data_IF_773449519953
#
_entry.id   IF_773449519953
#
_cell.length_a   1.000
_cell.length_b   1.000
_cell.length_c   1.000
_cell.angle_alpha   90.00
_cell.angle_beta   90.00
_cell.angle_gamma   90.00
#
_symmetry.space_group_name_H-M   'P 1'
#
loop_
_entity.id
_entity.type
_entity.pdbx_description
1 polymer ?
#
# COMPACT_ATOMS: atom_id res chain seq x y z
N UNK A 1 -8.62 22.10 89.60
CA UNK A 1 -9.78 21.70 88.64
C UNK A 1 -9.56 21.71 87.52
N UNK A 2 -9.16 20.45 86.12
CA UNK A 2 -8.81 21.14 85.02
C UNK A 2 -10.12 20.15 84.54
N UNK A 3 -10.66 20.80 83.36
CA UNK A 3 -11.91 20.17 82.85
C UNK A 3 -11.61 19.38 81.42
N UNK A 4 -11.33 18.59 81.28
CA UNK A 4 -10.83 17.76 79.82
C UNK A 4 -12.36 17.77 79.05
N UNK A 5 -12.21 18.83 77.93
CA UNK A 5 -13.44 18.71 77.07
C UNK A 5 -13.07 17.73 75.80
N UNK A 6 -13.69 16.59 76.14
CA UNK A 6 -13.07 15.32 74.81
C UNK A 6 -14.02 15.75 73.89
N UNK A 7 -13.96 16.32 72.60
CA UNK A 7 -14.55 16.46 71.13
C UNK A 7 -14.48 15.19 70.35
N UNK A 8 -15.66 14.37 70.58
CA UNK A 8 -16.53 14.00 70.09
C UNK A 8 -16.70 13.93 68.48
N UNK A 9 -15.61 13.91 67.49
CA UNK A 9 -15.95 14.22 66.36
C UNK A 9 -16.21 13.14 65.10
N UNK A 10 -17.87 13.08 65.43
CA UNK A 10 -18.82 12.05 64.91
C UNK A 10 -18.33 12.61 62.90
N UNK A 11 -17.13 11.77 62.35
CA UNK A 11 -17.39 12.27 60.79
C UNK A 11 -17.95 11.40 59.98
N UNK A 12 -18.98 11.51 59.67
CA UNK A 12 -20.09 11.47 58.91
C UNK A 12 -19.06 10.86 57.51
N UNK A 13 -18.88 9.37 57.01
CA UNK A 13 -19.14 8.96 55.58
C UNK A 13 -19.92 9.67 55.06
N UNK A 14 -18.93 10.17 53.85
CA UNK A 14 -19.51 10.89 52.86
C UNK A 14 -20.10 9.70 51.97
N UNK A 15 -21.23 9.70 50.93
CA UNK A 15 -21.81 8.90 49.94
C UNK A 15 -20.73 8.13 49.54
N UNK A 16 -20.54 6.58 49.19
CA UNK A 16 -19.38 6.44 48.28
C UNK A 16 -19.57 6.82 47.46
N UNK A 17 -18.46 7.11 46.71
CA UNK A 17 -18.02 7.96 45.33
C UNK A 17 -18.34 6.76 44.31
N UNK A 18 -19.31 7.54 43.21
CA UNK A 18 -19.27 6.64 42.30
C UNK A 18 -18.58 5.53 41.85
N UNK A 19 -18.50 4.36 41.11
CA UNK A 19 -17.22 3.47 40.60
C UNK A 19 -16.77 4.31 39.26
N UNK A 20 -15.33 4.27 39.25
CA UNK A 20 -15.15 5.18 38.18
C UNK A 20 -14.90 3.85 36.69
N UNK A 21 -16.30 4.32 36.17
CA UNK A 21 -16.22 3.90 34.82
C UNK A 21 -15.31 4.45 33.88
N UNK A 22 -14.25 3.65 33.38
CA UNK A 22 -13.05 3.49 32.50
C UNK A 22 -13.98 3.41 31.38
N UNK A 23 -14.20 4.37 30.16
CA UNK A 23 -14.40 4.35 28.97
C UNK A 23 -13.38 4.59 28.03
N UNK A 24 -13.47 3.45 27.17
CA UNK A 24 -12.16 4.04 25.91
C UNK A 24 -12.59 5.11 24.88
N UNK A 25 -11.92 6.17 24.75
CA UNK A 25 -11.30 6.99 23.57
C UNK A 25 -12.18 6.72 21.98
N UNK A 26 -12.64 7.23 21.32
CA UNK A 26 -12.90 7.07 19.94
C UNK A 26 -11.42 6.48 19.61
N UNK A 27 -11.87 5.66 18.54
CA UNK A 27 -11.03 5.01 17.69
C UNK A 27 -10.92 6.21 17.00
N UNK A 28 -9.25 6.63 16.58
CA UNK A 28 -9.03 7.25 15.59
C UNK A 28 -8.24 7.28 14.37
N UNK A 29 -8.26 8.15 13.35
CA UNK A 29 -8.08 8.36 12.01
C UNK A 29 -8.39 6.76 11.63
N UNK A 30 -10.34 7.44 11.62
CA UNK A 30 -10.74 6.11 10.60
C UNK A 30 -10.95 6.91 9.04
N UNK A 31 -10.45 5.76 8.39
CA UNK A 31 -10.79 5.90 7.07
C UNK A 31 -11.37 4.81 6.22
N UNK A 32 -12.17 4.98 4.98
CA UNK A 32 -12.62 3.73 4.01
C UNK A 32 -12.33 3.83 2.76
N UNK A 33 -11.73 3.03 2.26
CA UNK A 33 -11.62 3.03 0.77
C UNK A 33 -12.55 1.69 0.05
N UNK A 34 -12.89 2.19 -1.23
CA UNK A 34 -13.85 1.60 -1.78
C UNK A 34 -13.29 0.73 -3.36
N UNK A 35 -13.14 -0.83 -3.01
CA UNK A 35 -12.88 -1.31 -4.44
C UNK A 35 -13.81 -2.34 -4.94
N UNK A 36 -14.67 -1.31 -6.09
CA UNK A 36 -15.56 -2.55 -6.39
C UNK A 36 -16.71 -2.64 -5.39
N UNK A 37 -16.94 -3.92 -5.50
CA UNK A 37 -18.18 -4.74 -3.98
C UNK A 37 -17.73 -4.71 -2.49
N UNK A 38 -16.16 -3.76 -1.98
CA UNK A 38 -15.32 -4.37 -0.88
C UNK A 38 -14.94 -2.81 -0.45
N UNK A 39 -15.46 -3.25 1.13
CA UNK A 39 -15.06 -1.71 1.55
C UNK A 39 -13.91 -1.96 2.76
N UNK A 40 -12.87 -1.50 2.44
CA UNK A 40 -11.82 -1.37 3.81
C UNK A 40 -11.90 -0.35 4.65
N UNK A 41 -12.35 -0.48 5.76
CA UNK A 41 -12.22 0.47 7.05
C UNK A 41 -11.21 0.20 7.52
N UNK A 42 -10.25 1.28 8.17
CA UNK A 42 -9.30 1.38 8.69
C UNK A 42 -9.58 2.09 9.69
N UNK A 43 -8.87 2.26 10.87
CA UNK A 43 -8.41 2.92 12.31
C UNK A 43 -7.56 2.59 13.01
N UNK A 44 -7.19 3.53 14.45
CA UNK A 44 -6.58 3.46 14.96
C UNK A 44 -6.79 2.90 16.23
N UNK A 45 -6.89 1.38 17.36
CA UNK A 45 -7.42 1.43 17.98
C UNK A 45 -7.19 1.99 19.54
N UNK A 46 -8.37 2.16 20.18
CA UNK A 46 -8.13 2.99 21.19
C UNK A 46 -7.14 2.57 22.39
N UNK A 47 -6.02 3.56 23.30
CA UNK A 47 -5.14 3.07 23.33
C UNK A 47 -5.05 3.59 25.34
N UNK A 48 -6.36 4.79 25.05
CA UNK A 48 -6.82 5.33 26.45
C UNK A 48 -8.13 5.34 26.47
N UNK A 49 -8.33 5.89 28.29
CA UNK A 49 -9.46 5.91 28.27
C UNK A 49 -10.56 7.48 28.30
N UNK A 50 -11.31 8.19 28.51
CA UNK A 50 -12.08 9.22 28.39
C UNK A 50 -11.65 10.01 29.54
N UNK A 51 -11.14 9.30 30.73
CA UNK A 51 -10.53 10.51 31.66
C UNK A 51 -8.40 10.46 31.68
N UNK A 52 -8.22 9.80 30.25
CA UNK A 52 -6.75 10.55 30.55
C UNK A 52 -6.13 8.78 31.09
N UNK A 53 -6.97 7.86 31.23
CA UNK A 53 -6.02 6.70 32.06
C UNK A 53 -5.33 5.84 30.91
N UNK A 54 -4.43 5.24 30.92
CA UNK A 54 -3.79 4.03 29.79
C UNK A 54 -3.51 3.07 30.96
N UNK A 55 -3.64 1.63 30.48
CA UNK A 55 -4.27 1.52 29.02
C UNK A 55 -5.57 1.84 29.17
N UNK A 56 -6.25 1.46 27.67
CA UNK A 56 -7.89 1.89 27.60
C UNK A 56 -8.39 0.37 28.04
N UNK A 57 -9.36 0.59 28.90
CA UNK A 57 -10.10 -0.21 29.31
C UNK A 57 -11.25 -1.26 27.35
N UNK A 58 -10.66 -1.46 26.83
CA UNK A 58 -11.26 -1.94 25.42
C UNK A 58 -11.15 -3.40 25.37
N UNK A 59 -12.02 -4.01 25.33
CA UNK A 59 -11.94 -5.82 24.87
C UNK A 59 -12.23 -5.93 23.17
N UNK A 60 -12.76 -5.05 22.57
CA UNK A 60 -12.58 -4.69 20.93
C UNK A 60 -13.10 -3.73 20.47
N UNK A 61 -13.08 -3.64 19.48
CA UNK A 61 -13.78 -2.12 18.28
C UNK A 61 -15.16 -2.58 17.46
N UNK A 62 -15.82 -2.57 17.46
CA UNK A 62 -16.64 -2.47 16.80
C UNK A 62 -17.05 -1.38 15.72
N UNK A 63 -17.19 -2.11 14.57
CA UNK A 63 -17.22 -1.20 13.46
C UNK A 63 -18.98 -1.28 12.40
N UNK A 64 -19.21 0.02 12.79
CA UNK A 64 -20.98 0.02 12.12
C UNK A 64 -21.24 0.54 10.73
N UNK A 65 -22.37 0.05 10.05
CA UNK A 65 -22.25 0.90 9.00
C UNK A 65 -23.78 1.11 8.42
N UNK A 66 -24.36 1.95 7.84
CA UNK A 66 -25.81 2.80 7.55
C UNK A 66 -25.22 2.94 5.98
N UNK A 67 -26.42 3.28 4.94
CA UNK A 67 -26.38 3.27 3.36
C UNK A 67 -27.55 4.43 3.52
N UNK A 68 -27.69 6.10 3.30
CA UNK A 68 -28.32 6.22 3.22
C UNK A 68 -28.27 8.00 2.67
N UNK A 69 -29.38 8.53 1.72
CA UNK A 69 -29.10 10.08 0.82
C UNK A 69 -29.14 10.51 1.20
N UNK A 70 -28.98 11.10 2.71
CA UNK A 70 -28.63 11.94 3.52
C UNK A 70 -27.66 11.80 5.00
N UNK A 71 -27.17 13.05 5.61
CA UNK A 71 -26.75 12.92 6.48
C UNK A 71 -27.79 12.26 7.66
N UNK A 72 -27.21 11.71 8.62
CA UNK A 72 -28.22 11.11 10.10
C UNK A 72 -27.66 11.45 10.89
N UNK A 73 -27.88 11.66 12.13
CA UNK A 73 -27.23 12.10 13.67
C UNK A 73 -26.87 11.06 13.94
N UNK A 74 -25.77 10.71 15.44
CA UNK A 74 -25.33 9.76 16.54
C UNK A 74 -26.41 8.87 16.58
N UNK A 75 -27.48 9.46 16.97
CA UNK A 75 -28.82 8.90 17.77
C UNK A 75 -29.00 7.79 16.54
N UNK A 76 -29.55 8.67 15.34
CA UNK A 76 -30.05 7.39 14.15
C UNK A 76 -28.62 6.63 13.77
N UNK A 77 -27.73 6.72 13.41
CA UNK A 77 -26.57 5.54 13.22
C UNK A 77 -26.97 4.57 14.12
N UNK A 78 -26.83 4.85 15.74
CA UNK A 78 -26.86 3.93 16.57
C UNK A 78 -27.82 3.12 16.63
N UNK A 79 -29.32 3.44 16.36
CA UNK A 79 -30.65 2.87 15.76
C UNK A 79 -30.56 1.90 15.07
N UNK A 80 -30.04 2.37 13.62
CA UNK A 80 -30.28 1.93 12.62
C UNK A 80 -29.31 1.46 11.51
N UNK A 81 -27.85 1.80 12.09
CA UNK A 81 -26.77 1.02 11.43
C UNK A 81 -26.49 -0.12 12.46
N UNK A 82 -26.08 -1.50 10.75
CA UNK A 82 -25.75 -2.71 10.77
C UNK A 82 -24.04 -2.90 11.41
N UNK A 83 -23.98 -3.59 12.37
CA UNK A 83 -22.37 -3.99 12.66
C UNK A 83 -21.62 -4.93 11.18
N UNK A 84 -20.50 -4.38 11.16
CA UNK A 84 -20.24 -4.80 9.71
C UNK A 84 -18.72 -5.61 10.35
N UNK A 85 -18.37 -5.41 10.99
CA UNK A 85 -17.17 -6.31 11.80
C UNK A 85 -16.99 -5.55 12.94
N UNK A 86 -16.18 -6.87 13.68
CA UNK A 86 -15.23 -6.50 14.74
C UNK A 86 -13.55 -6.78 14.79
N UNK A 87 -13.44 -5.70 15.52
CA UNK A 87 -11.44 -5.99 15.91
C UNK A 87 -11.12 -6.69 17.44
N UNK A 88 -11.14 -7.82 17.80
CA UNK A 88 -10.65 -7.76 19.28
C UNK A 88 -9.68 -7.01 19.41
N UNK A 89 -9.09 -7.03 20.76
CA UNK A 89 -7.91 -6.27 21.32
C UNK A 89 -7.30 -7.38 22.54
N UNK A 90 -6.21 -7.25 22.35
CA UNK A 90 -5.51 -7.82 23.17
C UNK A 90 -5.74 -6.88 24.42
N UNK A 91 -5.65 -8.06 25.44
CA UNK A 91 -5.56 -7.37 27.11
C UNK A 91 -4.24 -6.58 27.33
N UNK A 92 -4.22 -5.96 28.10
CA UNK A 92 -3.35 -4.71 28.60
C UNK A 92 -2.04 -5.70 29.07
N UNK A 93 -0.82 -6.16 29.13
CA UNK A 93 0.06 -6.70 29.97
C UNK A 93 0.28 -6.65 31.27
N UNK A 94 -0.28 -7.26 32.45
CA UNK A 94 -0.42 -6.77 33.56
C UNK A 94 1.21 -6.09 34.13
N UNK A 95 1.17 -5.18 34.28
CA UNK A 95 2.72 -4.53 35.32
C UNK A 95 3.20 -4.98 36.15
N UNK A 96 2.75 -5.88 36.84
CA UNK A 96 3.04 -6.35 37.99
C UNK A 96 3.83 -7.78 37.44
N UNK A 97 3.61 -8.48 36.60
CA UNK A 97 3.68 -9.81 35.68
C UNK A 97 5.51 -9.81 36.21
N UNK A 98 6.39 -9.92 36.81
CA UNK A 98 7.30 -10.70 36.92
C UNK A 98 7.52 -11.71 36.28
N UNK A 99 8.26 -11.67 35.32
CA UNK A 99 9.35 -12.45 34.87
C UNK A 99 10.28 -12.28 35.36
N UNK A 100 10.39 -13.81 36.05
CA UNK A 100 11.01 -14.28 36.43
C UNK A 100 13.11 -14.59 35.92
N UNK A 101 14.15 -13.61 36.79
CA UNK A 101 15.04 -13.40 35.53
C UNK A 101 15.96 -14.87 35.45
N UNK A 102 15.59 -16.12 36.34
CA UNK A 102 16.44 -17.28 35.78
C UNK A 102 15.90 -18.24 34.98
N UNK A 103 14.85 -18.06 33.71
CA UNK A 103 14.99 -19.28 33.31
C UNK A 103 15.69 -18.34 32.06
N UNK A 104 15.98 -19.29 31.28
CA UNK A 104 16.96 -19.23 29.85
C UNK A 104 15.79 -18.94 29.25
N UNK A 105 16.27 -18.21 28.05
CA UNK A 105 15.51 -17.94 26.96
C UNK A 105 15.01 -18.78 26.06
N UNK A 106 14.45 -19.79 26.50
CA UNK A 106 13.11 -20.44 25.78
C UNK A 106 11.82 -19.13 25.06
N UNK A 107 12.06 -18.60 23.57
CA UNK A 107 11.24 -17.76 23.22
C UNK A 107 9.48 -18.79 23.89
N UNK A 108 9.25 -17.96 25.26
CA UNK A 108 7.97 -18.13 25.58
C UNK A 108 6.93 -17.72 24.40
N UNK A 109 6.25 -18.08 23.76
CA UNK A 109 5.14 -18.05 23.06
C UNK A 109 4.27 -17.46 24.10
N UNK A 110 4.12 -16.19 24.45
CA UNK A 110 3.09 -15.17 25.45
C UNK A 110 2.10 -16.35 24.72
N UNK A 111 0.98 -16.47 25.78
CA UNK A 111 -0.27 -16.81 24.85
C UNK A 111 -0.80 -15.95 24.39
N UNK A 112 -0.56 -16.22 22.81
CA UNK A 112 -1.34 -15.08 21.66
C UNK A 112 -2.81 -14.73 21.86
N UNK A 113 -2.57 -13.79 23.22
CA UNK A 113 -4.46 -13.50 23.22
C UNK A 113 -4.86 -13.03 21.49
N UNK A 114 -6.00 -13.46 20.93
CA UNK A 114 -6.82 -13.05 19.97
C UNK A 114 -7.03 -12.11 19.81
N UNK A 115 -6.56 -11.14 19.22
CA UNK A 115 -6.40 -9.54 18.89
C UNK A 115 -5.07 -8.78 18.49
N UNK A 116 -5.61 -7.61 18.18
CA UNK A 116 -4.42 -6.36 17.92
C UNK A 116 -4.36 -5.96 18.63
N UNK A 117 -2.54 -5.02 19.31
CA UNK A 117 -2.49 -3.86 20.25
C UNK A 117 -3.37 -3.18 20.73
N UNK A 118 -3.34 -2.56 21.49
CA UNK A 118 -3.59 -0.83 21.65
C UNK A 118 -2.60 -0.14 21.05
N UNK A 119 -3.24 1.56 20.21
CA UNK A 119 -2.59 2.20 19.46
C UNK A 119 -2.27 1.48 18.16
N UNK A 120 -2.32 0.41 17.48
CA UNK A 120 -2.29 0.02 16.18
C UNK A 120 -2.93 0.67 15.07
N UNK A 121 -2.79 0.24 13.88
CA UNK A 121 -3.65 0.36 12.69
C UNK A 121 -4.61 -0.81 12.69
N UNK A 122 -5.91 -1.11 12.76
CA UNK A 122 -6.27 -1.98 12.65
C UNK A 122 -7.57 -1.72 11.24
N UNK A 123 -7.98 -2.70 10.61
CA UNK A 123 -8.80 -3.15 9.37
C UNK A 123 -9.63 -3.91 9.34
N UNK A 124 -10.52 -3.42 9.31
CA UNK A 124 -11.92 -4.10 8.52
C UNK A 124 -12.73 -3.82 7.50
N UNK A 125 -12.73 -5.24 6.63
CA UNK A 125 -13.01 -5.36 5.18
C UNK A 125 -14.56 -5.95 5.59
N UNK A 126 -15.73 -4.66 4.49
CA UNK A 126 -17.11 -5.60 4.30
C UNK A 126 -16.97 -5.96 2.93
N UNK A 127 -17.86 -6.43 2.15
CA UNK A 127 -18.42 -6.98 0.93
C UNK A 127 -19.53 -6.69 1.17
N UNK A 128 -20.04 -5.71 0.06
CA UNK A 128 -21.46 -5.15 -0.21
C UNK A 128 -22.00 -6.02 -0.58
N UNK A 129 -22.74 -5.96 0.22
CA UNK A 129 -24.28 -6.70 -0.28
C UNK A 129 -25.15 -6.18 -1.03
N UNK A 130 -26.52 -6.72 -1.84
CA UNK A 130 -27.18 -5.73 -2.25
C UNK A 130 -28.08 -5.02 -1.59
N UNK A 131 -28.31 -5.82 0.04
CA UNK A 131 -28.85 -5.28 1.09
C UNK A 131 -28.17 -3.87 1.28
N UNK A 132 -27.27 -3.68 1.52
CA UNK A 132 -26.40 -2.78 2.18
C UNK A 132 -26.07 -1.79 1.03
N UNK A 133 -26.33 -1.93 -0.58
CA UNK A 133 -26.47 -0.94 -1.12
C UNK A 133 -27.81 -0.53 -1.51
N UNK A 134 -29.16 -0.92 -0.96
CA UNK A 134 -30.31 -0.43 -0.79
C UNK A 134 -30.21 1.29 0.76
N UNK A 135 -30.27 2.03 0.35
CA UNK A 135 -30.64 3.44 1.90
C UNK A 135 -31.99 3.00 2.16
N UNK A 136 -31.46 3.28 3.58
CA UNK A 136 -33.09 3.05 4.67
C UNK A 136 -34.10 4.13 4.24
N UNK A 137 -34.95 3.68 4.33
CA UNK A 137 -35.99 5.03 3.91
C UNK A 137 -36.24 4.74 5.69
N UNK A 138 -36.00 6.27 6.08
CA UNK A 138 -36.46 6.72 7.17
C UNK A 138 -37.91 7.20 7.71
N UNK A 139 -38.56 6.94 6.34
CA UNK A 139 -40.12 7.19 6.20
C UNK A 139 -41.15 6.36 6.92
N UNK A 140 -41.05 5.32 7.00
CA UNK A 140 -41.37 3.65 7.08
C UNK A 140 -41.34 3.73 8.60
N UNK A 141 -40.49 4.13 9.17
CA UNK A 141 -40.06 4.37 10.86
C UNK A 141 -41.08 5.56 11.70
N UNK A 142 -41.14 6.43 10.44
CA UNK A 142 -41.86 7.57 11.33
C UNK A 142 -43.39 6.88 11.52
N UNK A 143 -43.77 6.23 10.64
CA UNK A 143 -45.35 5.46 10.45
C UNK A 143 -45.92 4.68 12.04
N UNK A 144 -44.60 4.52 12.61
CA UNK A 144 -45.19 4.14 14.03
C UNK A 144 -44.90 5.75 15.32
N UNK A 145 -45.37 6.51 14.92
CA UNK A 145 -45.56 7.42 15.37
C UNK A 145 -47.32 8.43 14.86
N UNK A 146 -48.08 8.21 15.80
CA UNK A 146 -49.37 9.27 15.43
C UNK A 146 -49.12 10.42 15.40
N UNK A 147 -48.35 10.86 14.41
CA UNK A 147 -48.71 12.18 14.55
C UNK A 147 -49.66 13.40 13.95
N UNK A 148 -50.53 13.67 14.21
CA UNK A 148 -51.71 15.01 13.84
C UNK A 148 -51.82 15.12 12.62
N UNK A 149 -52.56 15.53 12.13
CA UNK A 149 -52.76 15.59 10.64
C UNK A 149 -53.16 16.95 10.82
N UNK A 150 -52.26 17.88 10.05
CA UNK A 150 -52.22 19.30 9.62
C UNK A 150 -52.61 19.45 7.93
N UNK A 151 -53.47 19.45 8.24
CA UNK A 151 -54.36 20.06 6.13
C UNK A 151 -53.15 20.99 5.57
N UNK A 152 -52.17 21.18 4.75
CA UNK A 152 -51.69 21.89 4.12
C UNK A 152 -52.04 22.10 2.82
N UNK A 153 -51.64 23.02 1.86
CA UNK A 153 -52.15 23.32 0.42
C UNK A 153 -51.19 22.31 -0.32
N UNK A 154 -52.11 21.81 -1.40
CA UNK A 154 -51.32 21.15 -2.50
C UNK A 154 -50.26 21.59 -3.02
N UNK A 155 -48.99 21.02 -2.51
CA UNK A 155 -48.42 20.77 -3.36
C UNK A 155 -48.14 20.66 -5.23
N UNK A 156 -47.42 21.94 -6.06
CA UNK A 156 -47.25 21.55 -7.24
C UNK A 156 -46.22 20.37 -7.39
N UNK A 157 -45.59 20.50 -8.62
CA UNK A 157 -45.35 19.01 -9.36
C UNK A 157 -43.77 19.23 -8.50
N UNK A 158 -43.23 18.95 -7.95
CA UNK A 158 -41.72 18.92 -7.66
C UNK A 158 -40.71 18.63 -8.65
N UNK A 159 -40.04 19.71 -8.83
CA UNK A 159 -38.73 19.01 -9.65
C UNK A 159 -38.05 18.40 -8.80
N UNK A 160 -37.17 17.19 -10.08
CA UNK A 160 -36.63 16.39 -9.28
C UNK A 160 -35.29 16.67 -9.28
N UNK A 161 -35.20 16.40 -7.31
CA UNK A 161 -34.07 16.84 -6.87
C UNK A 161 -32.60 16.19 -7.39
N UNK A 162 -31.94 16.72 -8.29
CA UNK A 162 -30.69 16.20 -8.22
C UNK A 162 -30.75 14.73 -7.44
N UNK A 163 -30.60 13.25 -7.84
CA UNK A 163 -30.40 12.42 -7.28
C UNK A 163 -28.98 12.46 -7.09
N UNK A 164 -28.75 12.49 -5.86
CA UNK A 164 -27.22 12.27 -4.95
C UNK A 164 -27.25 10.75 -4.87
N UNK A 165 -25.93 10.56 -5.30
CA UNK A 165 -25.59 8.70 -5.29
C UNK A 165 -25.82 8.66 -4.08
N UNK A 166 -26.42 7.11 -3.44
CA UNK A 166 -26.31 6.58 -1.90
C UNK A 166 -24.93 6.46 -1.64
N UNK A 167 -24.85 7.42 -0.32
CA UNK A 167 -23.33 6.80 0.46
C UNK A 167 -23.43 5.66 1.51
N UNK A 168 -22.68 5.03 1.67
CA UNK A 168 -22.45 4.23 3.27
C UNK A 168 -21.65 4.97 4.24
N UNK A 169 -22.26 5.23 5.25
CA UNK A 169 -21.14 5.61 6.14
C UNK A 169 -20.78 5.23 7.10
N UNK A 170 -19.56 5.16 7.47
CA UNK A 170 -18.74 4.06 8.75
C UNK A 170 -18.93 4.98 10.30
N UNK A 171 -18.79 3.80 11.12
CA UNK A 171 -17.99 4.19 12.32
C UNK A 171 -18.06 3.52 13.11
N UNK A 172 -16.67 3.52 13.86
CA UNK A 172 -15.84 2.99 14.89
C UNK A 172 -16.63 3.20 16.05
N UNK A 173 -16.29 2.27 17.57
CA UNK A 173 -16.86 2.34 18.41
C UNK A 173 -16.00 1.09 19.56
N UNK A 174 -15.48 1.61 20.40
CA UNK A 174 -14.61 0.80 21.35
C UNK A 174 -15.14 -0.06 22.12
N UNK A 175 -15.68 -0.61 22.84
CA UNK A 175 -16.44 -1.58 23.18
C UNK A 175 -15.64 -2.36 24.86
N UNK A 176 -15.70 -1.71 25.65
CA UNK A 176 -15.27 -2.36 26.89
C UNK A 176 -15.26 -3.91 27.72
N UNK A 177 -14.11 -4.22 28.33
CA UNK A 177 -14.55 -5.57 28.81
C UNK A 177 -16.08 -5.70 29.67
N UNK A 178 -16.90 -4.67 30.05
CA UNK A 178 -17.95 -5.03 30.39
C UNK A 178 -19.36 -5.16 29.24
N UNK A 179 -18.85 -5.03 28.17
CA UNK A 179 -20.19 -4.91 26.95
C UNK A 179 -19.96 -3.20 26.96
N UNK A 180 -19.89 -2.13 27.55
CA UNK A 180 -20.03 -0.97 27.76
C UNK A 180 -19.51 -0.25 26.21
N UNK A 181 -20.06 0.43 25.56
CA UNK A 181 -20.05 1.45 24.42
C UNK A 181 -19.40 2.74 24.89
N UNK A 182 -17.85 2.44 23.89
CA UNK A 182 -17.31 4.04 24.29
C UNK A 182 -17.07 5.21 23.12
N UNK A 183 -16.66 6.28 23.10
CA UNK A 183 -17.21 7.30 22.38
C UNK A 183 -17.05 6.80 20.64
N UNK A 184 -17.75 7.30 19.65
CA UNK A 184 -17.92 7.15 18.38
C UNK A 184 -16.09 7.64 17.43
N UNK A 185 -16.09 7.06 16.83
CA UNK A 185 -15.01 7.50 16.00
C UNK A 185 -15.23 8.86 15.05
N UNK A 186 -15.20 9.52 14.01
CA UNK A 186 -15.26 10.52 13.07
C UNK A 186 -15.97 9.35 11.84
N UNK A 187 -16.94 9.90 11.25
CA UNK A 187 -17.57 9.01 10.64
C UNK A 187 -16.51 9.28 8.96
N UNK A 188 -16.67 8.69 8.59
CA UNK A 188 -16.28 8.16 6.95
C UNK A 188 -17.27 7.46 6.29
N UNK A 189 -17.39 8.04 4.73
CA UNK A 189 -18.53 8.12 3.90
C UNK A 189 -17.84 7.33 2.35
N UNK A 190 -18.56 6.51 1.94
CA UNK A 190 -18.32 5.98 0.80
C UNK A 190 -19.33 6.27 -0.32
N UNK A 191 -19.09 6.59 -1.47
CA UNK A 191 -19.83 6.95 -2.38
C UNK A 191 -20.26 5.19 -2.75
N UNK A 192 -21.58 4.88 -2.95
CA UNK A 192 -22.26 3.83 -3.60
C UNK A 192 -22.35 4.06 -4.67
N UNK A 193 -22.13 4.54 -5.43
CA UNK A 193 -21.95 5.18 -7.44
C UNK A 193 -21.37 3.97 -7.96
N UNK A 194 -22.02 3.04 -8.77
CA UNK A 194 -21.24 1.96 -9.67
C UNK A 194 -19.79 2.06 -9.46
N UNK A 195 -19.03 1.42 -9.71
CA UNK A 195 -17.55 1.32 -10.08
C UNK A 195 -16.93 1.64 -11.33
N UNK A 196 -16.00 1.77 -11.36
CA UNK A 196 -15.49 2.07 -12.85
C UNK A 196 -15.24 0.79 -13.50
N UNK A 197 -15.23 0.43 -14.69
CA UNK A 197 -14.50 -0.76 -15.16
C UNK A 197 -12.66 -0.83 -15.31
N UNK A 198 -12.50 -2.09 -14.65
CA UNK A 198 -11.31 -2.27 -14.68
C UNK A 198 -10.62 -2.11 -15.94
N UNK A 199 -9.32 -2.19 -16.24
CA UNK A 199 -8.84 -1.89 -17.56
C UNK A 199 -8.20 -3.29 -17.91
N UNK A 200 -7.76 -3.85 -19.09
CA UNK A 200 -6.91 -4.35 -19.66
C UNK A 200 -6.08 -5.11 -18.85
N UNK A 201 -5.79 -6.76 -18.72
CA UNK A 201 -4.62 -7.15 -18.03
C UNK A 201 -3.23 -6.05 -18.55
N UNK A 202 -2.00 -5.77 -17.92
CA UNK A 202 -1.27 -5.27 -18.41
C UNK A 202 -0.45 -6.21 -19.36
N UNK A 203 0.58 -5.61 -19.69
CA UNK A 203 1.65 -6.06 -20.46
C UNK A 203 2.69 -5.78 -19.66
N UNK A 204 4.03 -6.84 -19.52
CA UNK A 204 5.06 -6.49 -18.59
C UNK A 204 6.11 -6.38 -18.68
N UNK A 205 7.32 -5.75 -18.88
CA UNK A 205 8.67 -6.21 -20.02
C UNK A 205 9.61 -5.08 -18.37
N UNK A 206 10.84 -5.84 -18.82
CA UNK A 206 11.60 -4.78 -17.89
C UNK A 206 13.00 -4.26 -18.67
N UNK A 207 13.94 -3.92 -18.17
CA UNK A 207 15.18 -2.79 -18.75
C UNK A 207 15.99 -3.36 -17.52
N UNK A 208 17.55 -2.82 -17.83
CA UNK A 208 18.23 -2.44 -16.43
C UNK A 208 17.76 -1.99 -15.20
N UNK A 209 17.27 -1.11 -15.77
CA UNK A 209 17.01 -0.18 -14.22
C UNK A 209 15.20 -0.02 -13.97
N UNK A 210 14.45 -0.62 -14.74
CA UNK A 210 13.12 -0.86 -13.72
C UNK A 210 12.11 -1.71 -14.60
N UNK A 211 10.97 -2.50 -14.01
CA UNK A 211 9.88 -2.97 -14.29
C UNK A 211 9.29 -2.21 -15.34
N UNK A 212 8.47 -2.52 -15.98
CA UNK A 212 7.15 -1.27 -16.43
C UNK A 212 6.21 -2.17 -16.78
N UNK A 213 5.58 -1.90 -16.75
CA UNK A 213 3.53 -1.91 -17.26
C UNK A 213 2.98 -1.39 -18.17
N UNK A 214 2.33 -1.89 -18.76
CA UNK A 214 1.67 -1.04 -20.14
C UNK A 214 -0.01 -2.02 -20.05
N UNK A 215 -0.83 -1.03 -20.10
CA UNK A 215 -2.18 -1.64 -20.12
C UNK A 215 -3.14 -0.46 -20.99
N UNK A 216 -4.43 -1.65 -21.37
CA UNK A 216 -5.29 -0.53 -22.29
C UNK A 216 -6.42 0.06 -21.30
N UNK A 217 -7.08 1.23 -21.43
CA UNK A 217 -7.72 1.69 -21.15
C UNK A 217 -9.03 0.77 -21.31
N UNK A 218 -10.30 0.47 -19.98
CA UNK A 218 -11.13 0.06 -20.01
C UNK A 218 -12.10 0.99 -21.22
N UNK A 219 -12.46 0.94 -22.59
CA UNK A 219 -13.42 1.34 -22.95
C UNK A 219 -14.44 1.70 -22.60
N UNK A 220 -15.10 3.17 -22.36
CA UNK A 220 -16.30 3.63 -22.22
C UNK A 220 -16.96 3.11 -22.75
N UNK A 221 -17.77 2.35 -22.21
CA UNK A 221 -18.80 1.54 -23.28
C UNK A 221 -19.61 2.41 -24.19
N UNK A 222 -19.88 1.93 -25.20
CA UNK A 222 -20.39 2.76 -26.29
C UNK A 222 -22.00 3.85 -25.96
N UNK A 223 -22.02 3.87 -24.76
CA UNK A 223 -22.87 5.14 -24.17
C UNK A 223 -23.05 6.63 -24.62
N UNK A 224 -23.34 6.53 -25.87
CA UNK A 224 -23.88 8.10 -26.15
C UNK A 224 -23.04 9.27 -25.47
N UNK A 225 -22.37 9.59 -25.22
CA UNK A 225 -21.36 10.72 -24.91
C UNK A 225 -20.80 11.67 -25.99
N UNK A 226 -21.14 11.11 -27.37
CA UNK A 226 -20.83 11.67 -28.26
C UNK A 226 -21.73 12.94 -28.64
N UNK A 227 -22.78 12.94 -28.02
CA UNK A 227 -23.84 14.24 -28.57
C UNK A 227 -24.29 14.58 -27.29
N UNK A 228 -23.42 14.93 -26.36
CA UNK A 228 -24.03 16.48 -25.13
C UNK A 228 -23.51 17.11 -25.06
N UNK A 229 -23.81 18.45 -26.12
CA UNK A 229 -22.73 19.97 -25.06
C UNK A 229 -22.99 20.24 -24.10
N UNK A 230 -22.02 20.61 -23.05
CA UNK A 230 -22.00 21.20 -22.33
C UNK A 230 -22.58 20.32 -20.92
N UNK A 231 -21.21 20.02 -20.23
CA UNK A 231 -21.40 19.30 -18.82
C UNK A 231 -22.52 20.26 -17.80
N UNK A 232 -23.25 19.81 -17.45
CA UNK A 232 -24.44 21.22 -16.39
C UNK A 232 -23.47 21.49 -15.56
N UNK A 233 -23.92 22.88 -15.77
CA UNK A 233 -23.41 24.32 -14.69
C UNK A 233 -23.57 23.16 -13.33
N UNK A 234 -22.64 22.46 -12.48
CA UNK A 234 -22.54 21.80 -11.23
C UNK A 234 -23.12 20.35 -10.98
N UNK A 235 -22.36 19.79 -12.68
CA UNK A 235 -22.02 18.31 -12.27
C UNK A 235 -20.75 18.02 -12.10
N UNK A 236 -20.77 17.20 -11.19
CA UNK A 236 -19.50 16.26 -10.20
C UNK A 236 -18.47 16.18 -11.18
N UNK A 237 -17.20 16.95 -10.77
CA UNK A 237 -16.03 16.74 -11.74
C UNK A 237 -15.11 14.96 -11.49
N UNK A 238 -15.30 14.47 -12.05
CA UNK A 238 -15.26 13.04 -12.33
C UNK A 238 -13.65 13.08 -13.16
N UNK A 239 -13.12 12.83 -12.68
CA UNK A 239 -11.68 12.33 -13.13
C UNK A 239 -11.06 10.92 -12.97
N UNK A 240 -10.61 10.18 -14.03
CA UNK A 240 -10.30 9.10 -14.26
C UNK A 240 -8.17 8.72 -14.38
N UNK A 241 -8.23 7.39 -13.35
CA UNK A 241 -6.22 7.65 -13.12
C UNK A 241 -6.40 5.92 -13.13
N UNK A 242 -5.66 5.40 -12.67
CA UNK A 242 -4.83 3.84 -12.18
C UNK A 242 -4.33 3.59 -11.18
N UNK A 243 -4.65 3.39 -10.24
CA UNK A 243 -3.54 2.80 -9.19
C UNK A 243 -2.83 1.29 -9.70
N UNK A 244 -1.85 1.04 -9.56
CA UNK A 244 -0.73 -0.11 -9.47
C UNK A 244 -0.55 -0.55 -8.23
N UNK A 245 -0.80 -1.79 -8.05
CA UNK A 245 -0.64 -2.48 -6.78
C UNK A 245 0.54 -4.41 -6.92
N UNK A 246 0.93 -4.02 -5.62
CA UNK A 246 1.78 -5.54 -5.62
C UNK A 246 1.08 -6.19 -4.24
N UNK A 247 0.27 -7.32 -4.58
CA UNK A 247 -0.37 -7.95 -3.45
C UNK A 247 -1.47 -6.87 -3.59
N UNK A 248 -1.67 -6.78 -1.67
CA UNK A 248 -2.07 -5.48 -0.93
C UNK A 248 -1.52 -4.30 -0.98
N UNK A 249 -0.66 -4.08 -1.02
CA UNK A 249 0.22 -2.84 -1.39
C UNK A 249 -0.18 -1.95 -1.97
N UNK A 250 -0.57 -0.78 -2.28
CA UNK A 250 -0.87 0.37 -3.42
C UNK A 250 1.01 1.11 -3.89
N UNK A 251 1.47 0.67 -5.12
CA UNK A 251 2.73 1.44 -5.17
C UNK A 251 2.23 2.85 -6.09
N UNK A 252 1.37 3.16 -5.94
CA UNK A 252 1.33 4.66 -6.38
C UNK A 252 0.58 5.66 -5.60
N UNK A 253 1.33 6.33 -5.46
CA UNK A 253 1.22 7.67 -4.40
C UNK A 253 -0.06 8.15 -4.47
N UNK A 254 -0.45 8.74 -5.84
CA UNK A 254 -1.56 9.17 -6.44
C UNK A 254 -1.66 8.24 -7.59
N UNK A 255 -3.09 8.43 -8.13
CA UNK A 255 -3.54 7.68 -9.42
C UNK A 255 -2.75 8.62 -10.28
N UNK A 256 -2.54 7.30 -11.66
CA UNK A 256 -2.03 7.65 -12.49
C UNK A 256 -2.66 7.93 -13.62
N UNK A 257 -2.54 9.24 -14.52
CA UNK A 257 -3.61 9.62 -15.82
C UNK A 257 -3.04 8.60 -16.57
N UNK A 258 -1.73 8.24 -17.28
CA UNK A 258 -1.42 7.59 -18.11
C UNK A 258 -1.54 6.09 -17.99
N UNK A 259 -2.10 5.38 -18.80
CA UNK A 259 -1.98 3.70 -18.79
C UNK A 259 -0.81 2.94 -19.03
N UNK A 260 0.46 3.48 -18.21
CA UNK A 260 1.62 2.79 -18.16
C UNK A 260 2.13 3.04 -16.25
N UNK A 261 3.20 2.67 -16.27
CA UNK A 261 3.72 2.69 -14.60
C UNK A 261 4.99 2.13 -15.03
N UNK A 262 6.40 2.52 -14.05
CA UNK A 262 7.64 2.19 -13.97
C UNK A 262 7.89 1.83 -12.50
N UNK A 263 8.68 0.37 -12.38
CA UNK A 263 9.01 -0.01 -11.37
C UNK A 263 9.74 -0.02 -10.98
N UNK A 264 10.87 1.17 -10.23
CA UNK A 264 12.87 1.07 -10.05
C UNK A 264 12.63 0.29 -9.22
N UNK A 265 12.12 -0.99 -8.43
CA UNK A 265 12.11 -1.51 -7.34
C UNK A 265 13.10 -2.67 -8.29
N UNK A 266 13.55 -2.81 -9.30
CA UNK A 266 14.25 -3.90 -9.95
C UNK A 266 15.23 -5.01 -8.93
N UNK A 267 14.72 -6.18 -8.80
CA UNK A 267 15.62 -7.54 -8.23
C UNK A 267 15.77 -8.25 -9.02
N UNK A 268 17.25 -8.71 -9.81
CA UNK A 268 17.03 -9.70 -10.25
C UNK A 268 17.23 -10.85 -9.95
N UNK A 269 16.22 -11.84 -10.44
CA UNK A 269 16.14 -13.23 -9.68
C UNK A 269 14.51 -12.96 -8.81
N UNK A 270 14.07 -11.84 -8.40
CA UNK A 270 12.74 -12.00 -7.66
C UNK A 270 11.48 -11.73 -8.32
N UNK A 271 10.86 -12.61 -8.09
CA UNK A 271 9.24 -12.48 -8.72
C UNK A 271 8.69 -11.29 -8.08
N UNK A 272 7.84 -10.47 -9.24
CA UNK A 272 6.92 -9.77 -9.02
C UNK A 272 5.71 -9.55 -9.19
N UNK A 273 4.84 -9.16 -8.81
CA UNK A 273 3.72 -9.64 -9.23
C UNK A 273 2.54 -8.35 -9.20
N UNK A 274 1.75 -7.65 -10.38
CA UNK A 274 0.73 -6.52 -10.34
C UNK A 274 -0.47 -6.77 -10.84
N UNK A 275 -1.31 -6.02 -9.84
CA UNK A 275 -2.59 -6.16 -10.96
C UNK A 275 -2.55 -4.12 -10.50
N UNK A 276 -4.02 -4.00 -11.54
CA UNK A 276 -4.02 -2.36 -12.23
C UNK A 276 -5.55 -2.13 -11.76
N UNK A 277 -6.02 -1.17 -11.40
CA UNK A 277 -7.32 -0.52 -10.70
C UNK A 277 -7.76 0.43 -11.58
N UNK A 278 -8.64 0.97 -12.26
CA UNK A 278 -9.04 2.28 -12.45
C UNK A 278 -9.53 2.70 -11.49
N UNK A 279 -9.54 4.03 -11.18
CA UNK A 279 -9.26 4.74 -9.95
C UNK A 279 -10.89 6.08 -10.51
N UNK A 280 -11.88 6.02 -9.93
CA UNK A 280 -12.65 7.36 -10.66
C UNK A 280 -12.46 8.22 -9.24
N UNK A 281 -12.46 9.76 -9.63
CA UNK A 281 -12.59 10.38 -8.54
C UNK A 281 -13.81 11.42 -9.11
N UNK A 282 -14.46 11.18 -8.07
CA UNK A 282 -16.05 11.97 -7.78
C UNK A 282 -16.16 13.10 -6.73
N UNK A 283 -15.93 13.97 -6.92
CA UNK A 283 -15.91 15.45 -6.36
C UNK A 283 -14.06 14.88 -4.73
N UNK A 284 -14.66 14.40 -3.63
CA UNK A 284 -13.89 14.01 -2.62
C UNK A 284 -13.80 12.43 -2.40
N UNK A 285 -14.20 11.62 -2.72
CA UNK A 285 -14.55 10.23 -2.91
C UNK A 285 -13.68 9.38 -4.07
N UNK A 286 -13.11 8.70 -3.57
CA UNK A 286 -12.37 7.84 -4.98
C UNK A 286 -12.90 6.51 -4.52
N UNK A 287 -13.59 5.81 -5.92
CA UNK A 287 -13.89 4.37 -5.98
C UNK A 287 -13.05 3.61 -7.23
N UNK A 288 -12.85 2.70 -6.84
CA UNK A 288 -11.77 1.82 -7.70
C UNK A 288 -12.37 0.40 -8.37
N UNK A 289 -12.63 0.10 -9.08
CA UNK A 289 -12.80 -0.79 -10.29
C UNK A 289 -12.07 -2.12 -9.43
N UNK A 290 -12.68 -3.07 -9.90
CA UNK A 290 -11.88 -4.50 -9.92
C UNK A 290 -11.06 -4.91 -10.25
N UNK A 291 -9.87 -5.54 -9.67
CA UNK A 291 -8.51 -5.83 -9.80
C UNK A 291 -8.75 -6.04 -11.41
N UNK A 292 -7.14 -5.98 -12.32
CA UNK A 292 -7.00 -6.90 -13.66
C UNK A 292 -6.85 -8.09 -13.12
N UNK A 293 -6.32 -9.07 -13.65
CA UNK A 293 -5.87 -10.65 -13.53
C UNK A 293 -4.23 -10.00 -13.17
N UNK A 294 -3.77 -10.72 -12.50
CA UNK A 294 -2.63 -10.61 -11.77
C UNK A 294 -1.27 -10.93 -12.88
N UNK A 295 -0.37 -10.30 -13.16
CA UNK A 295 0.76 -10.09 -13.95
C UNK A 295 2.08 -10.36 -13.55
N UNK A 296 2.90 -11.82 -13.77
CA UNK A 296 3.93 -11.82 -12.81
C UNK A 296 5.10 -11.96 -13.86
N UNK A 297 6.38 -11.22 -13.39
CA UNK A 297 7.75 -10.96 -13.75
C UNK A 297 8.97 -11.61 -13.01
N UNK A 298 9.64 -12.48 -13.69
CA UNK A 298 10.90 -12.64 -12.96
C UNK A 298 12.07 -12.24 -13.83
N UNK A 299 12.69 -10.81 -13.58
CA UNK A 299 13.46 -10.47 -13.81
C UNK A 299 15.17 -10.90 -14.05
N UNK A 300 15.63 -11.98 -15.22
CA UNK A 300 16.47 -12.49 -15.61
C UNK A 300 17.83 -11.28 -16.05
N UNK A 301 18.55 -11.12 -15.62
CA UNK A 301 19.64 -10.13 -16.31
C UNK A 301 20.36 -10.69 -17.53
N UNK A 302 19.69 -9.71 -18.49
CA UNK A 302 20.37 -10.57 -20.38
C UNK A 302 21.11 -9.53 -20.44
N UNK A 303 21.54 -8.05 -19.53
CA UNK A 303 21.98 -6.73 -20.13
C UNK A 303 23.42 -6.70 -20.17
N UNK A 304 24.57 -7.14 -21.23
CA UNK A 304 25.74 -6.94 -20.91
C UNK A 304 26.39 -5.26 -20.87
N UNK A 305 27.71 -5.19 -19.83
CA UNK A 305 28.25 -3.85 -19.98
C UNK A 305 28.03 -3.28 -21.19
N UNK A 306 29.00 -2.30 -21.10
CA UNK A 306 29.12 -1.36 -22.03
C UNK A 306 30.30 -2.16 -22.56
N UNK A 307 31.09 -2.02 -24.22
CA UNK A 307 32.50 -2.54 -24.60
C UNK A 307 33.57 -1.76 -23.84
N UNK A 308 34.26 -2.21 -23.24
CA UNK A 308 35.85 -1.31 -22.50
C UNK A 308 36.16 -0.31 -24.15
N UNK A 309 36.69 0.85 -23.53
CA UNK A 309 37.40 2.01 -24.32
C UNK A 309 39.10 2.24 -24.18
N UNK A 310 39.25 2.84 -25.42
CA UNK A 310 40.60 3.25 -24.90
C UNK A 310 41.64 2.08 -24.98
N UNK A 311 41.24 0.83 -25.56
CA UNK A 311 42.54 0.01 -25.28
C UNK A 311 44.30 0.23 -26.28
N UNK A 312 44.66 0.07 -25.67
CA UNK A 312 46.28 0.47 -26.26
C UNK A 312 47.34 -0.77 -25.65
N UNK A 313 48.32 -1.28 -26.67
CA UNK A 313 49.22 -1.44 -26.30
C UNK A 313 50.66 -0.60 -26.67
N UNK A 314 51.74 -1.77 -25.78
CA UNK A 314 52.49 -1.07 -25.05
C UNK A 314 53.83 -2.46 -25.51
N UNK A 315 54.62 -2.57 -26.44
CA UNK A 315 55.43 -3.39 -26.87
C UNK A 315 56.56 -3.32 -26.08
N UNK A 316 57.50 -4.53 -25.19
CA UNK A 316 58.78 -4.51 -24.73
C UNK A 316 59.56 -5.89 -24.44
N UNK A 317 60.60 -5.97 -24.33
CA UNK A 317 61.60 -7.08 -24.59
C UNK A 317 60.87 -8.36 -24.07
N UNK A 318 60.19 -9.39 -24.89
CA UNK A 318 59.89 -10.38 -24.62
C UNK A 318 57.74 -10.37 -23.92
N UNK A 319 57.36 -9.17 -24.48
CA UNK A 319 56.02 -8.87 -23.97
C UNK A 319 55.40 -7.87 -24.74
N UNK A 320 54.15 -7.89 -24.57
CA UNK A 320 52.83 -6.59 -25.19
C UNK A 320 52.13 -6.88 -23.72
N UNK A 321 51.80 -5.29 -22.95
CA UNK A 321 50.74 -4.98 -22.45
C UNK A 321 49.78 -4.26 -23.05
N UNK A 322 48.91 -4.75 -22.45
CA UNK A 322 47.19 -3.99 -22.88
C UNK A 322 47.32 -2.51 -21.54
N UNK A 323 46.44 -1.84 -21.81
CA UNK A 323 45.93 -1.28 -21.13
C UNK A 323 44.71 -0.26 -21.80
N UNK A 324 43.71 -0.51 -21.16
CA UNK A 324 41.88 0.09 -21.26
C UNK A 324 41.33 1.01 -19.99
N UNK A 325 40.50 1.74 -20.22
CA UNK A 325 39.47 2.58 -19.66
C UNK A 325 38.80 1.65 -18.56
N UNK A 326 38.50 1.75 -17.21
CA UNK A 326 37.75 1.21 -16.35
C UNK A 326 36.56 1.23 -16.76
N UNK A 327 35.48 0.06 -17.00
CA UNK A 327 33.94 -0.03 -16.93
C UNK A 327 33.58 0.88 -15.62
N UNK A 328 32.03 1.37 -15.41
CA UNK A 328 31.46 1.83 -14.10
C UNK A 328 30.25 1.45 -13.63
N UNK A 329 29.61 0.38 -14.82
CA UNK A 329 28.85 -0.80 -14.10
C UNK A 329 28.58 -1.20 -12.72
N UNK A 330 27.78 -1.61 -11.91
CA UNK A 330 27.91 -1.55 -10.55
C UNK A 330 28.33 -3.27 -10.32
N UNK A 331 27.30 -3.92 -11.72
CA UNK A 331 27.85 -5.31 -11.29
C UNK A 331 28.84 -6.23 -12.50
N UNK A 332 29.78 -5.11 -12.63
CA UNK A 332 30.70 -5.63 -13.64
C UNK A 332 31.52 -6.74 -12.63
N UNK A 333 32.01 -7.98 -13.66
CA UNK A 333 32.76 -9.07 -12.90
C UNK A 333 34.18 -8.43 -12.99
N UNK A 334 34.47 -8.40 -14.70
CA UNK A 334 35.82 -8.19 -14.89
C UNK A 334 35.98 -7.77 -16.40
N UNK A 335 37.07 -8.45 -17.01
CA UNK A 335 37.46 -8.05 -17.91
C UNK A 335 37.33 -9.80 -18.59
N UNK A 336 37.86 -10.22 -20.04
CA UNK A 336 38.14 -10.79 -20.54
C UNK A 336 38.98 -10.45 -21.77
N UNK A 337 40.51 -10.66 -21.93
CA UNK A 337 41.39 -10.36 -22.71
C UNK A 337 41.25 -11.46 -24.11
N UNK A 338 41.33 -11.26 -25.36
CA UNK A 338 40.85 -11.82 -26.46
C UNK A 338 42.14 -11.47 -27.07
N UNK A 339 42.77 -12.48 -27.82
CA UNK A 339 44.16 -12.50 -28.71
C UNK A 339 44.07 -13.14 -29.75
N UNK A 340 44.51 -12.67 -30.60
CA UNK A 340 44.58 -13.51 -32.32
C UNK A 340 46.37 -13.32 -33.04
N UNK A 341 45.85 -14.04 -34.41
CA UNK A 341 47.07 -13.32 -35.33
C UNK A 341 46.04 -12.19 -36.02
N UNK A 342 44.90 -12.31 -36.32
CA UNK A 342 44.51 -11.80 -36.80
C UNK A 342 42.91 -10.76 -36.51
N UNK A 343 42.02 -10.01 -36.96
CA UNK A 343 41.06 -9.75 -36.41
C UNK A 343 39.94 -10.71 -36.58
N UNK A 344 39.94 -11.65 -37.04
CA UNK A 344 38.89 -12.83 -37.47
C UNK A 344 39.45 -14.40 -36.39
N UNK A 345 40.15 -14.17 -35.77
CA UNK A 345 40.46 -15.34 -34.90
C UNK A 345 40.86 -14.75 -33.59
N UNK A 346 40.21 -13.80 -33.21
CA UNK A 346 40.48 -13.41 -31.60
C UNK A 346 39.77 -14.66 -30.40
N UNK A 347 40.49 -15.30 -29.96
CA UNK A 347 40.00 -16.20 -28.60
C UNK A 347 40.29 -15.86 -27.36
N UNK A 348 39.22 -16.00 -26.05
CA UNK A 348 39.98 -15.64 -25.18
C UNK A 348 40.99 -16.07 -24.67
N UNK A 349 41.68 -15.48 -24.02
CA UNK A 349 43.11 -15.99 -23.24
C UNK A 349 42.91 -16.26 -21.67
N UNK A 350 41.77 -16.54 -20.92
CA UNK A 350 41.30 -17.11 -20.21
C UNK A 350 39.74 -17.07 -19.77
N UNK A 351 39.54 -18.37 -19.30
CA UNK A 351 38.29 -18.50 -18.61
C UNK A 351 37.46 -17.67 -18.04
N UNK A 352 38.24 -16.71 -16.66
CA UNK A 352 37.88 -16.39 -15.91
C UNK A 352 37.56 -14.91 -15.94
N UNK A 353 37.01 -13.94 -15.92
CA UNK A 353 37.36 -12.23 -15.99
C UNK A 353 38.35 -11.85 -14.58
N UNK A 354 39.06 -10.51 -14.98
CA UNK A 354 40.38 -10.49 -14.43
C UNK A 354 39.56 -9.22 -13.82
N UNK A 355 39.88 -8.76 -12.50
CA UNK A 355 39.37 -7.29 -12.32
C UNK A 355 40.38 -5.85 -12.50
N UNK A 356 41.59 -5.99 -12.74
CA UNK A 356 42.72 -5.39 -13.77
C UNK A 356 42.10 -4.52 -14.99
N UNK A 357 42.58 -3.47 -14.96
CA UNK A 357 42.20 -2.66 -16.42
C UNK A 357 43.69 -2.72 -17.20
N UNK A 358 44.87 -3.52 -17.06
CA UNK A 358 45.71 -4.05 -17.70
C UNK A 358 46.18 -5.53 -17.81
N UNK A 359 46.50 -5.72 -19.05
CA UNK A 359 47.49 -8.07 -18.74
C UNK A 359 48.45 -7.41 -19.99
N UNK A 360 49.04 -8.71 -19.23
CA UNK A 360 50.50 -8.69 -19.93
C UNK A 360 50.80 -9.94 -20.26
N UNK A 361 50.81 -9.96 -21.92
CA UNK A 361 50.49 -11.24 -22.77
C UNK A 361 52.88 -11.38 -23.06
N UNK A 362 53.00 -12.72 -22.49
CA UNK A 362 54.55 -12.75 -22.35
C UNK A 362 54.76 -13.21 -24.13
N UNK A 363 55.72 -13.40 -24.68
CA UNK A 363 55.59 -13.18 -26.10
C UNK A 363 57.27 -13.52 -25.96
N UNK A 364 57.42 -14.78 -27.32
CA UNK A 364 59.01 -14.59 -28.07
C UNK A 364 59.21 -13.17 -28.95
N UNK A 365 60.21 -12.41 -28.54
CA UNK A 365 60.73 -11.67 -29.65
C UNK A 365 60.19 -11.59 -31.29
N UNK A 366 59.45 -10.99 -31.98
CA UNK A 366 59.09 -10.65 -33.24
C UNK A 366 58.09 -11.34 -33.73
N UNK A 367 56.96 -11.45 -32.28
CA UNK A 367 55.92 -12.17 -32.26
C UNK A 367 54.72 -11.18 -32.36
N UNK A 368 54.21 -11.22 -33.88
CA UNK A 368 52.91 -9.91 -33.71
C UNK A 368 51.72 -10.40 -33.04
N UNK A 369 51.09 -10.14 -32.37
CA UNK A 369 49.55 -9.95 -31.69
C UNK A 369 48.13 -9.27 -32.14
N UNK A 370 46.96 -9.22 -32.18
CA UNK A 370 45.87 -8.01 -32.10
C UNK A 370 45.24 -8.78 -31.12
N UNK A 371 44.81 -7.58 -30.33
CA UNK A 371 44.33 -7.89 -29.38
C UNK A 371 42.72 -7.10 -29.10
N UNK A 372 41.74 -7.74 -28.09
CA UNK A 372 40.72 -6.69 -27.92
C UNK A 372 40.24 -7.02 -26.92
N UNK A 373 39.42 -6.47 -26.05
CA UNK A 373 38.77 -6.91 -24.68
C UNK A 373 37.61 -6.42 -24.08
N UNK A 374 36.45 -7.63 -23.72
CA UNK A 374 35.46 -7.67 -23.49
C UNK A 374 34.90 -7.25 -21.77
N UNK A 375 33.87 -7.03 -21.45
CA UNK A 375 33.64 -6.51 -19.91
C UNK A 375 32.51 -7.56 -19.62
N UNK A 376 32.70 -8.50 -18.89
CA UNK A 376 31.55 -9.37 -18.50
C UNK A 376 31.26 -8.55 -17.04
N UNK A 377 29.79 -9.10 -16.40
CA UNK A 377 29.08 -8.62 -15.45
C UNK A 377 28.87 -9.95 -14.44
N UNK A 378 28.27 -9.46 -13.57
CA UNK A 378 28.32 -11.00 -12.36
C UNK A 378 27.08 -12.11 -12.70
N UNK A 379 26.12 -11.57 -13.37
CA UNK A 379 25.21 -13.00 -14.52
C UNK A 379 26.08 -13.60 -15.30
N UNK A 380 27.23 -12.78 -15.67
CA UNK A 380 27.34 -13.98 -16.87
C UNK A 380 27.34 -13.02 -18.63
N UNK A 381 27.10 -12.24 -18.56
CA UNK A 381 27.17 -11.42 -20.05
C UNK A 381 28.14 -10.11 -20.14
N UNK A 382 28.34 -10.77 -21.49
CA UNK A 382 30.03 -10.55 -21.61
C UNK A 382 29.44 -9.03 -22.99
N UNK A 383 30.15 -8.23 -23.35
CA UNK A 383 29.97 -6.92 -23.78
C UNK A 383 30.64 -7.55 -25.28
N UNK A 384 29.68 -6.44 -26.57
CA UNK A 384 30.88 -6.18 -27.48
C UNK A 384 32.38 -5.77 -27.05
N UNK A 385 33.58 -6.43 -28.00
CA UNK A 385 35.15 -5.90 -27.83
C UNK A 385 35.01 -4.50 -27.71
N UNK A 386 36.15 -4.91 -27.27
CA UNK A 386 36.97 -2.71 -27.32
C UNK A 386 37.02 -2.48 -28.82
N UNK A 387 37.90 -1.15 -29.15
CA UNK A 387 38.77 -1.10 -30.33
C UNK A 387 39.94 -2.32 -30.36
N UNK A 388 40.15 -2.77 -31.50
CA UNK A 388 40.96 -3.54 -31.48
C UNK A 388 42.81 -2.29 -31.61
N UNK A 389 43.59 -3.59 -30.81
CA UNK A 389 44.76 -3.11 -30.80
C UNK A 389 45.68 -4.21 -31.06
N UNK A 390 46.93 -3.62 -31.80
CA UNK A 390 47.82 -4.37 -31.92
C UNK A 390 49.07 -4.12 -31.90
N UNK A 391 50.06 -5.30 -31.91
CA UNK A 391 51.91 -4.63 -31.88
C UNK A 391 52.53 -6.15 -31.79
N UNK A 392 53.62 -6.33 -32.06
CA UNK A 392 54.76 -6.87 -31.89
C UNK A 392 56.07 -7.01 -31.10
N UNK A 393 56.21 -7.94 -30.03
CA UNK A 393 56.92 -8.46 -29.15
C UNK A 393 58.84 -7.71 -29.41
N UNK A 394 59.10 -6.86 -28.70
CA UNK A 394 60.23 -6.28 -29.10
C UNK A 394 61.39 -7.14 -28.35
#
# INVERSE_FOLDING_TARGET
MVVVLACSGCGKKGPPLPPLIKIPVAPAELTAERRATTVDVQFIVPAANTDGTRPANVERVDVYAITANRTLTNDQILKLATKVGSVAVKAPRDPNATTDPEEPDEEVDAPEGKGVDQGVLARVTEQLSDDALVPIDLLKDAKSRKSARAKGPSEGPLLPLPTQSPSRTYVGVGITTRGRKGSFSTRVSVSLAPPPLPPATPTVFYDEKAIFLNWVPASAGDGSDALLPSTPLGAPQRSLGYNVYEGVTRLTKTAVADPTFADARLAWGEKRCYVVRTAEKVDEAVIESAATSEVCVTPVDTFPPAAPKSLQTVASVGAITLIWEPNTERDLAGYLVLRGTNQSDLEPMMTSPITATNFRDDLAPGTRRVYAVRAVDKAGNASAPSNLAEDTAR
#
